data_IF_295295191693
#
_entry.id   IF_295295191693
#
_cell.length_a   1.000
_cell.length_b   1.000
_cell.length_c   1.000
_cell.angle_alpha   90.00
_cell.angle_beta   90.00
_cell.angle_gamma   90.00
#
_symmetry.space_group_name_H-M   'P 1'
#
loop_
_entity.id
_entity.type
_entity.pdbx_description
1 polymer ?
#
# COMPACT_ATOMS: atom_id res chain seq x y z
N UNK A 1 8.44 -4.30 -20.66
CA UNK A 1 8.30 -3.25 -19.28
C UNK A 1 7.85 -3.64 -18.23
N UNK A 2 8.63 -3.41 -16.79
CA UNK A 2 7.89 -3.63 -15.34
C UNK A 2 7.29 -2.71 -14.87
N UNK A 3 6.49 -3.11 -13.89
CA UNK A 3 5.61 -2.01 -13.11
C UNK A 3 5.67 -2.51 -11.44
N UNK A 4 6.18 -1.51 -10.40
CA UNK A 4 5.79 -1.81 -9.70
C UNK A 4 4.69 -2.02 -8.94
N UNK A 5 4.25 -2.88 -8.23
CA UNK A 5 3.33 -3.12 -7.38
C UNK A 5 3.01 -3.24 -6.22
N UNK A 6 3.14 -2.28 -5.64
CA UNK A 6 2.72 -2.37 -3.86
C UNK A 6 1.63 -2.97 -3.65
N UNK A 7 1.54 -3.96 -2.64
CA UNK A 7 0.08 -4.10 -2.86
C UNK A 7 -1.00 -3.54 -2.25
N UNK A 8 -2.03 -3.25 -3.10
CA UNK A 8 -3.45 -2.30 -2.83
C UNK A 8 -4.16 -3.38 -2.43
N UNK A 9 -3.94 -4.12 -1.50
CA UNK A 9 -5.54 -5.45 -0.96
C UNK A 9 -6.34 -4.42 -0.76
N UNK A 10 -6.99 -4.47 -1.27
CA UNK A 10 -9.18 -4.16 -1.04
C UNK A 10 -9.29 -5.58 -0.09
N UNK A 11 -9.08 -4.62 1.12
CA UNK A 11 -9.53 -5.67 2.06
C UNK A 11 -11.09 -6.27 1.42
N UNK A 12 -11.32 -7.64 1.53
CA UNK A 12 -12.04 -8.73 1.95
C UNK A 12 -12.87 -8.10 2.95
N UNK A 13 -14.13 -7.80 3.12
CA UNK A 13 -15.25 -7.55 4.42
C UNK A 13 -14.22 -8.77 5.25
N UNK A 14 -13.66 -8.02 6.57
CA UNK A 14 -13.84 -8.78 7.53
C UNK A 14 -15.05 -8.96 8.31
N UNK A 15 -16.22 -9.82 8.10
CA UNK A 15 -17.15 -10.45 8.93
C UNK A 15 -16.51 -10.51 10.68
N UNK A 16 -16.88 -9.47 11.45
CA UNK A 16 -16.72 -9.82 12.69
C UNK A 16 -17.62 -10.37 13.73
N UNK A 17 -18.07 -11.71 13.47
CA UNK A 17 -19.27 -12.70 14.29
C UNK A 17 -18.82 -13.86 13.79
N UNK A 18 -18.55 -15.26 14.68
CA UNK A 18 -19.47 -15.42 15.60
C UNK A 18 -18.28 -16.78 16.19
N UNK A 19 -17.78 -16.33 17.26
CA UNK A 19 -17.38 -17.80 17.98
C UNK A 19 -18.57 -17.82 18.97
N UNK A 20 -19.11 -19.27 18.64
CA UNK A 20 -20.26 -19.93 19.52
C UNK A 20 -20.75 -21.03 19.21
N UNK A 21 -20.27 -22.13 19.68
CA UNK A 21 -20.84 -23.55 19.71
C UNK A 21 -21.90 -24.52 18.89
N UNK A 22 -21.38 -25.38 18.28
CA UNK A 22 -22.45 -26.04 17.72
C UNK A 22 -23.78 -26.69 18.56
N UNK A 23 -24.70 -26.57 17.75
CA UNK A 23 -26.10 -27.45 17.95
C UNK A 23 -26.77 -27.64 16.47
N UNK A 24 -26.54 -29.02 15.77
CA UNK A 24 -26.90 -29.46 14.68
C UNK A 24 -28.20 -29.11 13.95
N UNK A 25 -28.49 -29.31 12.71
CA UNK A 25 -29.41 -30.21 11.80
C UNK A 25 -29.32 -29.42 10.62
N UNK A 26 -28.72 -29.73 9.78
CA UNK A 26 -29.24 -29.18 8.19
C UNK A 26 -30.62 -29.75 7.68
N UNK A 27 -31.26 -30.09 5.91
CA UNK A 27 -30.35 -29.20 5.16
C UNK A 27 -31.50 -28.73 4.26
N UNK A 28 -31.40 -27.78 3.60
CA UNK A 28 -32.50 -26.62 2.62
C UNK A 28 -31.62 -25.59 1.69
N UNK A 29 -31.52 -26.35 0.55
CA UNK A 29 -31.16 -25.02 -1.01
C UNK A 29 -32.33 -23.94 -0.81
N UNK A 30 -32.27 -23.17 -0.95
CA UNK A 30 -33.11 -21.95 -1.91
C UNK A 30 -32.63 -21.00 -2.31
N UNK A 31 -31.94 -20.76 -3.79
CA UNK A 31 -31.85 -19.38 -4.15
C UNK A 31 -33.04 -18.67 -4.52
N UNK A 32 -33.04 -17.31 -4.01
CA UNK A 32 -34.37 -16.46 -5.13
C UNK A 32 -33.10 -15.12 -5.08
N UNK A 33 -33.17 -14.75 -6.35
CA UNK A 33 -34.28 -13.96 -7.06
C UNK A 33 -33.71 -12.88 -7.01
N UNK A 34 -33.59 -11.96 -8.16
CA UNK A 34 -32.82 -10.45 -8.30
C UNK A 34 -33.89 -9.78 -7.29
N UNK A 35 -34.01 -8.62 -6.70
CA UNK A 35 -34.57 -7.87 -6.47
C UNK A 35 -33.71 -6.31 -6.31
N UNK A 36 -34.84 -5.60 -7.24
CA UNK A 36 -34.45 -4.42 -8.00
C UNK A 36 -34.38 -3.27 -6.95
N UNK A 37 -33.98 -2.92 -6.72
CA UNK A 37 -33.91 -1.25 -5.36
C UNK A 37 -33.97 -0.49 -5.77
N UNK A 38 -35.37 0.34 -6.53
CA UNK A 38 -35.70 1.55 -5.93
C UNK A 38 -34.94 2.48 -4.79
N UNK A 39 -34.53 3.46 -4.98
CA UNK A 39 -34.15 4.50 -3.83
C UNK A 39 -34.73 4.49 -2.77
N UNK A 40 -34.24 4.89 -1.33
CA UNK A 40 -34.42 6.40 0.04
C UNK A 40 -33.82 6.90 0.17
N UNK A 41 -32.96 7.78 0.84
CA UNK A 41 -32.12 7.87 1.55
C UNK A 41 -31.57 7.80 2.88
N UNK A 42 -30.85 7.12 3.09
CA UNK A 42 -30.40 7.16 4.95
C UNK A 42 -29.35 7.84 5.57
N UNK A 43 -29.19 8.38 5.63
CA UNK A 43 -28.08 9.71 6.23
C UNK A 43 -27.24 8.96 7.42
N UNK A 44 -26.05 9.22 6.83
CA UNK A 44 -24.61 9.01 7.36
C UNK A 44 -23.99 9.96 7.71
N UNK A 45 -23.61 10.85 8.97
CA UNK A 45 -22.64 11.79 9.63
C UNK A 45 -21.65 12.27 8.88
N UNK A 46 -21.58 12.77 7.87
CA UNK A 46 -20.58 13.64 7.70
C UNK A 46 -21.07 15.25 8.26
N UNK A 47 -20.53 15.76 9.14
CA UNK A 47 -20.45 17.34 9.20
C UNK A 47 -19.04 17.99 9.38
N UNK A 48 -19.29 19.38 8.90
CA UNK A 48 -17.55 19.45 8.07
C UNK A 48 -16.98 20.53 8.31
N UNK A 49 -15.69 20.69 8.48
CA UNK A 49 -14.90 22.15 8.33
C UNK A 49 -13.35 21.35 8.33
N UNK A 50 -12.75 22.31 7.24
CA UNK A 50 -12.68 23.73 6.61
C UNK A 50 -12.83 23.66 5.12
N UNK A 51 -12.97 24.43 4.16
CA UNK A 51 -12.47 24.96 3.02
C UNK A 51 -11.55 25.88 3.39
N UNK A 52 -10.25 25.46 3.19
CA UNK A 52 -9.40 26.50 3.11
C UNK A 52 -8.35 26.29 1.94
N UNK A 53 -8.35 27.56 1.18
CA UNK A 53 -7.91 28.11 -0.25
C UNK A 53 -6.65 27.11 -0.43
N UNK A 54 -6.50 27.05 -1.95
CA UNK A 54 -5.29 26.55 -2.55
C UNK A 54 -4.81 28.11 -2.98
N UNK A 55 -3.45 27.45 -2.29
CA UNK A 55 -1.96 28.25 -2.88
C UNK A 55 -1.19 26.80 -3.73
N UNK A 56 -0.31 26.81 -5.12
CA UNK A 56 0.27 26.01 -5.46
C UNK A 56 1.36 26.15 -4.91
N UNK A 57 1.88 25.24 -4.25
CA UNK A 57 3.22 24.91 -4.16
C UNK A 57 3.54 23.13 -3.62
N UNK A 58 4.19 22.73 -3.88
CA UNK A 58 4.40 21.19 -3.54
C UNK A 58 4.25 21.30 -1.62
N UNK A 59 3.90 19.56 -1.39
CA UNK A 59 4.68 19.64 0.42
C UNK A 59 3.20 19.36 0.85
N UNK A 60 3.17 18.14 1.26
CA UNK A 60 1.60 17.31 2.42
C UNK A 60 1.32 16.12 2.67
N UNK A 61 3.27 15.80 3.28
CA UNK A 61 2.58 14.58 4.06
C UNK A 61 1.99 15.33 5.59
N UNK A 62 1.00 15.09 6.13
CA UNK A 62 0.04 14.82 7.18
C UNK A 62 0.58 14.97 8.58
N UNK A 63 0.58 15.84 9.18
CA UNK A 63 0.80 16.31 10.52
C UNK A 63 1.63 15.47 11.45
N UNK A 64 2.60 16.38 11.95
CA UNK A 64 3.27 15.85 12.92
C UNK A 64 2.67 15.38 13.97
N UNK A 65 2.13 14.04 14.03
CA UNK A 65 1.53 14.03 15.46
C UNK A 65 2.51 14.12 16.43
N UNK A 66 2.75 15.07 17.47
CA UNK A 66 3.56 15.24 18.60
C UNK A 66 3.37 13.80 19.71
N UNK A 67 3.92 12.99 19.33
CA UNK A 67 4.12 11.78 20.62
C UNK A 67 3.83 10.30 20.48
N UNK A 68 3.11 10.04 18.88
CA UNK A 68 2.73 9.18 18.70
C UNK A 68 3.65 8.90 16.94
N UNK A 69 5.18 8.66 17.00
CA UNK A 69 6.14 9.14 15.79
C UNK A 69 7.08 7.96 15.62
N UNK A 70 7.54 8.05 14.42
CA UNK A 70 8.63 7.11 14.17
C UNK A 70 10.19 7.40 15.19
N UNK A 71 9.92 6.23 16.05
CA UNK A 71 11.37 6.58 16.75
C UNK A 71 12.54 5.52 15.76
N UNK A 72 13.79 5.95 16.96
CA UNK A 72 14.66 5.12 15.94
C UNK A 72 15.53 4.02 16.24
N UNK A 73 14.30 3.17 16.78
CA UNK A 73 14.46 1.93 16.62
C UNK A 73 13.35 1.09 15.74
N UNK A 74 12.29 1.81 15.29
CA UNK A 74 11.37 1.71 14.21
C UNK A 74 12.03 1.23 12.84
N UNK A 75 11.68 0.26 12.36
CA UNK A 75 11.80 -0.43 10.91
C UNK A 75 10.77 -0.41 9.87
N UNK A 76 10.58 0.05 8.59
CA UNK A 76 9.84 -0.69 7.88
C UNK A 76 9.69 -1.55 6.81
N UNK A 77 8.72 -2.24 6.51
CA UNK A 77 9.52 -3.26 5.41
C UNK A 77 8.48 -2.69 4.74
N UNK A 78 8.89 -2.82 3.61
CA UNK A 78 7.49 -2.39 1.82
C UNK A 78 7.69 -4.03 1.17
N UNK A 79 6.62 -4.25 0.97
CA UNK A 79 6.53 -5.67 0.30
C UNK A 79 5.40 -5.18 -0.92
N UNK A 80 6.02 -6.37 -1.74
CA UNK A 80 5.26 -6.62 -2.97
C UNK A 80 4.91 -7.74 -3.52
N UNK A 81 4.25 -8.68 -4.52
CA UNK A 81 3.98 -9.73 -4.49
C UNK A 81 5.84 -10.49 -5.30
N UNK A 82 6.60 -9.71 -5.75
CA UNK A 82 7.60 -10.23 -6.33
C UNK A 82 7.34 -10.17 -8.08
N UNK A 83 8.11 -10.52 -8.92
CA UNK A 83 7.93 -10.75 -10.00
C UNK A 83 8.87 -11.51 -10.73
N UNK A 84 8.68 -12.36 -11.64
CA UNK A 84 9.71 -13.26 -12.59
C UNK A 84 10.86 -12.37 -13.39
N UNK A 85 10.78 -11.29 -13.63
CA UNK A 85 11.22 -10.18 -14.14
C UNK A 85 12.34 -9.73 -13.03
N UNK A 86 13.75 -9.17 -13.22
CA UNK A 86 14.64 -9.17 -12.13
C UNK A 86 14.62 -7.81 -12.38
N UNK A 87 14.31 -6.82 -13.30
CA UNK A 87 14.15 -5.73 -13.40
C UNK A 87 12.96 -5.36 -12.76
N UNK A 88 12.20 -5.51 -12.31
CA UNK A 88 10.87 -5.70 -11.43
C UNK A 88 11.24 -5.22 -9.95
N UNK A 89 11.94 -6.54 -9.83
CA UNK A 89 12.39 -6.34 -8.31
C UNK A 89 13.59 -5.30 -7.32
N UNK A 90 14.12 -4.66 -8.98
CA UNK A 90 15.46 -3.78 -8.65
C UNK A 90 14.47 -2.65 -8.48
N UNK A 91 13.31 -2.14 -9.24
CA UNK A 91 12.50 -0.62 -8.57
C UNK A 91 12.05 -1.12 -7.23
N UNK A 92 11.83 -2.01 -6.53
CA UNK A 92 11.52 -2.08 -4.70
C UNK A 92 12.15 -1.74 -4.36
N UNK A 93 14.11 -1.88 -4.62
CA UNK A 93 14.99 -1.47 -4.03
C UNK A 93 14.98 0.35 -4.38
N UNK A 94 14.69 0.62 -5.99
CA UNK A 94 14.69 1.85 -5.87
C UNK A 94 13.79 2.95 -4.99
N UNK A 95 12.36 1.97 -5.03
CA UNK A 95 11.42 2.60 -3.91
C UNK A 95 11.46 2.61 -2.87
N UNK A 96 12.27 1.97 -2.40
CA UNK A 96 13.01 1.59 -1.09
C UNK A 96 14.07 3.04 -0.51
N UNK A 97 14.69 2.83 -1.37
CA UNK A 97 15.80 4.36 -1.12
C UNK A 97 14.85 5.65 -1.02
N UNK A 98 14.11 5.65 -2.45
CA UNK A 98 13.33 7.03 -2.57
C UNK A 98 12.71 7.26 -0.66
N UNK A 99 12.04 6.07 -0.41
CA UNK A 99 11.10 6.56 0.49
C UNK A 99 11.96 6.52 1.91
N UNK A 100 13.54 6.06 1.85
CA UNK A 100 13.95 6.36 2.92
C UNK A 100 14.33 7.70 3.11
N UNK A 101 14.59 7.90 2.07
CA UNK A 101 15.52 9.84 1.70
C UNK A 101 14.38 10.85 2.10
N UNK A 102 13.07 10.42 1.60
CA UNK A 102 11.62 11.24 1.87
C UNK A 102 11.21 11.28 3.14
N UNK A 103 11.65 9.95 4.33
CA UNK A 103 10.96 10.25 5.49
C UNK A 103 12.01 9.73 6.66
N UNK A 104 11.61 9.69 8.24
CA UNK A 104 12.29 9.77 9.05
C UNK A 104 12.89 8.12 9.62
N UNK A 105 12.33 7.35 8.60
CA UNK A 105 12.62 6.05 8.80
C UNK A 105 14.02 5.43 9.15
N UNK A 106 14.86 5.50 9.79
CA UNK A 106 16.29 4.71 10.42
C UNK A 106 16.30 3.04 9.29
N UNK A 107 15.25 2.50 9.38
CA UNK A 107 15.49 1.12 8.70
C UNK A 107 14.18 1.06 7.97
N UNK A 108 14.51 0.81 6.65
CA UNK A 108 13.36 0.15 5.19
C UNK A 108 14.06 -0.94 4.80
N UNK A 109 13.45 -1.73 4.47
CA UNK A 109 13.71 -3.18 4.04
C UNK A 109 12.81 -3.44 2.62
N UNK A 110 13.09 -4.16 1.72
CA UNK A 110 12.37 -4.42 0.71
C UNK A 110 12.52 -6.04 0.98
N UNK A 111 10.37 -6.77 0.90
CA UNK A 111 10.24 -7.76 0.63
C UNK A 111 9.67 -7.82 -0.36
N UNK A 112 9.31 -9.69 -0.79
CA UNK A 112 8.65 -10.30 -1.65
C UNK A 112 7.81 -11.11 -0.92
N UNK A 113 6.22 -11.26 -1.45
CA UNK A 113 5.48 -12.52 -1.14
C UNK A 113 5.86 -13.58 -1.37
N UNK A 114 6.28 -13.64 -3.21
CA UNK A 114 6.08 -15.33 -3.32
C UNK A 114 7.19 -15.68 -4.93
N UNK A 115 7.27 -14.69 -5.08
CA UNK A 115 8.01 -14.69 -6.34
C UNK A 115 9.33 -13.94 -6.90
N UNK A 116 10.26 -13.90 -5.47
CA UNK A 116 11.60 -12.79 -5.81
C UNK A 116 12.08 -13.17 -4.10
N UNK A 117 13.41 -12.81 -3.86
CA UNK A 117 13.91 -12.83 -2.95
C UNK A 117 14.33 -10.98 -2.62
N UNK A 118 14.49 -10.63 -1.53
CA UNK A 118 13.91 -11.41 0.09
C UNK A 118 12.61 -11.32 0.22
N UNK A 119 12.42 -12.75 1.16
CA UNK A 119 11.04 -12.90 1.55
C UNK A 119 11.08 -12.34 2.91
N UNK A 120 9.77 -11.93 3.28
CA UNK A 120 9.00 -10.98 4.14
C UNK A 120 10.06 -11.11 5.51
N UNK A 121 10.18 -12.62 5.92
CA UNK A 121 11.13 -13.20 6.58
C UNK A 121 12.45 -13.20 7.09
N UNK A 122 13.45 -12.90 5.89
CA UNK A 122 14.53 -11.95 5.69
C UNK A 122 14.82 -10.69 5.50
N UNK A 123 13.91 -10.32 5.30
CA UNK A 123 13.57 -8.55 5.40
C UNK A 123 13.26 -8.01 7.19
N UNK A 124 12.36 -9.15 7.70
CA UNK A 124 12.59 -8.90 9.27
C UNK A 124 13.57 -9.53 10.20
N UNK A 125 14.66 -10.51 9.44
CA UNK A 125 15.67 -10.57 10.15
C UNK A 125 16.70 -9.67 10.18
N UNK A 126 17.06 -9.02 8.97
CA UNK A 126 17.60 -7.85 8.43
C UNK A 126 17.59 -6.89 9.50
N UNK A 127 16.13 -6.28 9.66
CA UNK A 127 15.55 -5.54 10.73
C UNK A 127 15.75 -5.60 11.77
N UNK A 128 16.00 -7.20 12.08
CA UNK A 128 16.24 -7.42 13.69
C UNK A 128 17.74 -7.30 13.57
N UNK A 129 18.79 -7.89 12.87
CA UNK A 129 20.12 -7.38 12.50
C UNK A 129 20.89 -5.94 12.52
N UNK A 130 19.96 -5.11 12.08
CA UNK A 130 20.20 -3.62 12.30
C UNK A 130 20.04 -2.64 13.27
N UNK A 131 18.83 -3.88 14.63
CA UNK A 131 18.67 -2.88 15.95
C UNK A 131 17.22 -2.34 16.24
N UNK A 132 16.63 -3.21 15.46
CA UNK A 132 15.37 -2.64 15.17
C UNK A 132 14.46 -3.25 16.38
N UNK A 133 13.86 -2.48 17.30
CA UNK A 133 12.87 -3.07 18.33
C UNK A 133 11.59 -2.90 18.18
N UNK A 134 10.92 -2.07 17.13
CA UNK A 134 10.15 -2.64 16.37
C UNK A 134 9.78 -2.55 15.18
N UNK A 135 9.00 -3.19 14.31
CA UNK A 135 8.72 -3.61 12.95
C UNK A 135 7.50 -3.43 12.37
N UNK A 136 7.03 -2.42 10.94
CA UNK A 136 6.14 -1.66 10.68
C UNK A 136 6.17 -2.19 9.28
N UNK A 137 4.64 -2.74 8.97
CA UNK A 137 4.70 -3.60 7.58
C UNK A 137 2.94 -3.51 7.29
N UNK A 138 3.08 -3.92 6.29
CA UNK A 138 1.17 -3.28 5.50
C UNK A 138 0.84 -5.27 5.64
N UNK A 139 1.23 -6.13 5.28
CA UNK A 139 0.61 -7.56 4.69
C UNK A 139 0.61 -8.28 6.67
N UNK A 140 -0.48 -9.12 6.80
CA UNK A 140 -0.65 -9.80 8.01
C UNK A 140 0.57 -11.01 8.39
N UNK A 141 1.41 -11.30 7.19
CA UNK A 141 2.36 -12.29 6.91
C UNK A 141 3.56 -11.76 7.83
N UNK A 142 3.96 -10.64 8.54
CA UNK A 142 4.87 -9.99 9.32
C UNK A 142 4.66 -10.98 10.91
N UNK A 143 3.26 -10.79 10.89
CA UNK A 143 3.07 -11.56 12.31
C UNK A 143 3.87 -13.09 12.38
N UNK A 144 4.09 -13.73 11.34
CA UNK A 144 4.39 -15.23 11.16
C UNK A 144 6.08 -14.95 11.31
N UNK A 145 6.87 -13.97 10.57
CA UNK A 145 7.72 -13.60 10.51
C UNK A 145 8.07 -12.92 11.79
N UNK A 146 7.67 -12.53 12.51
CA UNK A 146 8.05 -11.86 14.29
C UNK A 146 7.91 -13.10 15.74
N UNK A 147 6.93 -14.33 15.35
CA UNK A 147 7.28 -15.57 15.84
C UNK A 147 8.57 -16.07 16.36
N UNK A 148 9.67 -15.80 15.56
CA UNK A 148 11.10 -16.14 15.82
C UNK A 148 11.70 -15.26 16.22
N UNK A 149 10.83 -14.13 17.00
CA UNK A 149 11.75 -13.01 17.39
C UNK A 149 11.16 -12.00 18.46
N UNK A 150 10.68 -13.06 19.24
CA UNK A 150 9.78 -12.67 20.65
C UNK A 150 10.19 -11.28 21.55
N UNK A 151 11.15 -10.43 21.16
CA UNK A 151 12.05 -9.22 21.79
C UNK A 151 11.62 -8.11 21.30
N UNK A 152 10.89 -8.44 19.88
CA UNK A 152 10.72 -7.18 19.00
C UNK A 152 9.39 -7.32 18.32
N UNK A 153 8.65 -5.73 18.61
CA UNK A 153 7.15 -5.11 18.88
C UNK A 153 7.09 -5.39 16.96
N UNK A 154 5.72 -5.56 16.69
CA UNK A 154 5.03 -5.56 15.35
C UNK A 154 4.37 -4.61 15.34
N UNK A 155 3.88 -4.03 14.12
CA UNK A 155 2.66 -3.31 13.74
C UNK A 155 2.11 -3.81 12.26
N UNK A 156 0.74 -4.49 11.89
CA UNK A 156 0.53 -4.41 10.89
C UNK A 156 -0.47 -2.77 10.36
N UNK A 157 -0.32 -2.25 9.67
CA UNK A 157 -0.74 -1.21 9.06
C UNK A 157 -2.03 -1.19 8.57
N UNK A 158 -3.35 -0.91 8.03
CA UNK A 158 -3.98 -0.93 7.32
C UNK A 158 -3.36 -0.79 5.56
N UNK A 159 -3.68 -1.64 4.62
CA UNK A 159 -3.51 -2.20 3.28
C UNK A 159 -4.24 -0.37 2.83
N UNK A 160 -3.65 -0.01 1.86
CA UNK A 160 -3.86 0.94 1.12
C UNK A 160 -5.04 1.59 0.66
N UNK A 161 -5.89 0.39 -0.05
CA UNK A 161 -7.57 0.75 0.15
C UNK A 161 -7.61 1.43 -0.32
N UNK A 162 -9.15 2.36 -0.55
CA UNK A 162 -9.36 3.55 -0.90
C UNK A 162 -8.82 4.86 -0.09
N UNK A 163 -7.49 5.10 -0.38
CA UNK A 163 -7.03 6.27 -0.14
C UNK A 163 -6.94 7.14 -0.60
N UNK A 164 -7.23 8.76 -0.25
CA UNK A 164 -7.05 9.94 -1.67
C UNK A 164 -6.01 10.09 -1.95
N UNK A 165 -4.60 10.02 -1.60
CA UNK A 165 -3.21 10.06 -1.96
C UNK A 165 -3.12 9.37 -3.39
N UNK A 166 -4.26 7.96 -3.43
CA UNK A 166 -3.87 7.35 -4.63
C UNK A 166 -4.76 7.66 -5.69
N UNK A 167 -5.63 8.52 -5.44
CA UNK A 167 -5.80 9.57 -6.53
C UNK A 167 -5.49 10.24 -7.44
N UNK A 168 -4.61 11.19 -6.19
CA UNK A 168 -3.17 12.08 -6.56
C UNK A 168 -2.40 11.80 -7.33
N UNK A 169 -1.91 10.25 -7.13
CA UNK A 169 -1.30 9.67 -7.60
C UNK A 169 -1.17 9.02 -9.00
N UNK A 170 -2.49 8.81 -9.38
CA UNK A 170 -3.38 8.29 -10.38
C UNK A 170 -3.44 9.40 -11.39
N UNK A 171 -4.02 10.68 -11.00
CA UNK A 171 -3.87 11.80 -11.55
C UNK A 171 -2.60 12.35 -12.24
N UNK A 172 -1.81 12.40 -11.25
CA UNK A 172 -0.14 12.49 -11.88
C UNK A 172 0.28 12.29 -12.62
N UNK A 173 0.27 11.01 -12.59
CA UNK A 173 1.00 9.77 -13.70
C UNK A 173 -0.23 10.41 -15.29
N UNK A 174 -1.22 10.45 -15.23
CA UNK A 174 -2.05 10.76 -16.07
C UNK A 174 -1.80 11.90 -16.42
N UNK A 175 -1.90 12.91 -15.94
CA UNK A 175 -1.35 14.30 -16.48
C UNK A 175 -0.12 14.70 -16.92
N UNK A 176 1.14 13.77 -16.82
CA UNK A 176 2.14 13.59 -17.13
C UNK A 176 2.37 12.79 -18.44
N UNK A 177 1.71 11.50 -18.43
CA UNK A 177 1.18 11.41 -19.53
C UNK A 177 0.80 11.97 -21.00
N UNK A 178 -0.62 13.01 -20.68
CA UNK A 178 -1.25 13.95 -21.48
C UNK A 178 -0.17 14.93 -21.51
N UNK A 179 0.59 15.35 -21.17
CA UNK A 179 1.47 16.31 -21.29
C UNK A 179 2.58 16.03 -21.98
N UNK A 180 3.05 14.93 -22.15
CA UNK A 180 4.12 14.23 -22.70
C UNK A 180 3.65 13.84 -24.51
N UNK A 181 2.23 13.53 -24.65
CA UNK A 181 1.65 13.40 -25.74
C UNK A 181 1.51 15.18 -26.43
N UNK A 182 1.65 15.69 -25.38
CA UNK A 182 1.65 17.24 -26.00
C UNK A 182 2.73 17.95 -26.50
N UNK A 183 3.89 16.99 -26.12
CA UNK A 183 5.31 18.09 -26.01
C UNK A 183 5.79 18.51 -25.14
N UNK A 184 5.31 18.23 -23.43
CA UNK A 184 5.69 19.41 -22.45
C UNK A 184 6.46 18.68 -21.90
N UNK A 185 6.33 17.14 -21.94
CA UNK A 185 6.92 16.69 -20.50
C UNK A 185 8.07 15.29 -21.24
N UNK A 186 9.12 15.33 -20.63
CA UNK A 186 10.08 14.30 -21.21
C UNK A 186 9.41 12.77 -20.81
N UNK A 187 9.91 11.25 -21.88
CA UNK A 187 9.80 10.34 -21.52
C UNK A 187 9.57 9.83 -20.29
N UNK A 188 8.47 9.31 -19.87
CA UNK A 188 8.56 8.21 -18.98
C UNK A 188 9.06 6.78 -18.94
N UNK A 189 9.20 6.20 -17.94
CA UNK A 189 9.73 4.41 -17.90
C UNK A 189 9.06 3.97 -18.80
N UNK A 190 8.09 4.38 -19.51
CA UNK A 190 7.30 3.11 -20.30
C UNK A 190 7.38 3.80 -21.75
N UNK A 191 7.65 4.85 -22.21
CA UNK A 191 7.81 5.29 -23.60
C UNK A 191 9.99 5.69 -23.44
N UNK A 192 10.49 5.50 -22.81
CA UNK A 192 11.75 5.73 -22.42
C UNK A 192 12.65 5.36 -23.99
N UNK A 193 13.37 5.94 -24.91
CA UNK A 193 13.88 5.70 -25.77
C UNK A 193 13.17 5.51 -27.21
N UNK A 194 11.49 6.02 -26.83
CA UNK A 194 11.57 6.05 -28.25
C UNK A 194 10.80 7.51 -28.64
N UNK A 195 11.20 8.30 -28.66
CA UNK A 195 10.60 9.86 -28.90
C UNK A 195 9.29 10.47 -28.68
N UNK A 196 8.79 9.18 -28.24
CA UNK A 196 6.72 9.48 -28.37
C UNK A 196 6.08 8.58 -27.30
N UNK A 197 4.71 9.23 -26.37
CA UNK A 197 4.01 8.87 -25.66
C UNK A 197 2.77 7.73 -26.64
N UNK A 198 2.70 6.43 -26.70
CA UNK A 198 2.27 5.62 -27.23
C UNK A 198 0.70 5.91 -26.95
N UNK A 199 0.21 6.15 -27.97
CA UNK A 199 -1.59 6.41 -27.84
C UNK A 199 -1.98 5.30 -29.32
N UNK A 200 -2.71 4.56 -28.78
CA UNK A 200 -3.29 3.46 -29.74
C UNK A 200 -4.84 4.06 -30.33
N UNK A 201 -4.47 3.36 -31.32
CA UNK A 201 -6.59 3.94 -32.40
C UNK A 201 -7.06 2.58 -32.03
#
# INVERSE_FOLDING_TARGET
>A
MSVLKISIFLVPELNPATSRREFGRGPGWVIPGFVKLRGDPLKTKYLPSRLCFATANGGGFRKELKGVGVGGGDAVIIVDHGSRRKESNLMLNEFVVMFREKTKYPIVEPAHMELAEPSIKDAFNSCVQQGAQRVIDIPSLTAEAAKDHPGVSYVITAPLGLHELLVDVVNDRINYCLSHVAGKEDECSVCAGTGKCRVYN
#
